data_IF_589853795385
#
_entry.id   IF_589853795385
#
_cell.length_a   1.000
_cell.length_b   1.000
_cell.length_c   1.000
_cell.angle_alpha   90.00
_cell.angle_beta   90.00
_cell.angle_gamma   90.00
#
_symmetry.space_group_name_H-M   'P 1'
#
loop_
_entity.id
_entity.type
_entity.pdbx_description
1 polymer ?
#
# COMPACT_ATOMS: atom_id res chain seq x y z
N UNK A 1 50.16 2.88 27.82
CA UNK A 1 50.29 3.05 26.21
C UNK A 1 48.98 2.64 26.24
N UNK A 2 47.88 3.74 26.28
CA UNK A 2 46.63 3.08 25.71
C UNK A 2 46.76 2.57 23.96
N UNK A 3 46.25 1.60 23.78
CA UNK A 3 46.66 0.86 22.47
C UNK A 3 45.11 1.72 21.76
N UNK A 4 45.68 2.40 20.88
CA UNK A 4 44.68 3.54 20.04
C UNK A 4 43.50 2.38 19.04
N UNK A 5 43.87 1.00 19.05
CA UNK A 5 43.19 0.23 18.80
C UNK A 5 41.64 -0.52 19.59
N UNK A 6 41.95 -0.04 20.97
CA UNK A 6 41.05 -0.67 22.00
C UNK A 6 40.30 0.57 22.64
N UNK A 7 41.28 1.86 22.32
CA UNK A 7 40.33 3.02 22.37
C UNK A 7 39.68 3.45 21.25
N UNK A 8 39.63 3.17 20.08
CA UNK A 8 38.84 3.56 19.02
C UNK A 8 37.61 2.44 18.66
N UNK A 9 37.54 1.08 19.37
CA UNK A 9 36.58 0.08 19.65
C UNK A 9 35.70 0.47 20.66
N UNK A 10 36.17 1.05 21.70
CA UNK A 10 35.71 1.38 22.70
C UNK A 10 34.39 2.32 22.53
N UNK A 11 34.98 3.63 22.16
CA UNK A 11 34.43 4.89 21.41
C UNK A 11 33.47 4.13 20.39
N UNK A 12 34.01 3.33 19.71
CA UNK A 12 32.46 2.84 18.44
C UNK A 12 31.38 1.78 19.46
N UNK A 13 31.70 1.07 20.52
CA UNK A 13 30.81 0.21 21.09
C UNK A 13 29.78 1.70 21.98
N UNK A 14 30.43 2.67 22.49
CA UNK A 14 29.71 3.26 23.38
C UNK A 14 29.00 3.79 22.15
N UNK A 15 29.10 4.67 20.93
CA UNK A 15 28.54 5.34 20.18
C UNK A 15 27.41 4.72 19.64
N UNK A 16 27.60 3.13 19.57
CA UNK A 16 26.24 2.36 19.09
C UNK A 16 25.55 1.69 20.37
N UNK A 17 25.72 1.95 20.73
CA UNK A 17 24.28 1.67 22.19
C UNK A 17 23.89 2.76 22.62
N UNK A 18 24.54 4.12 22.51
CA UNK A 18 23.81 5.27 22.70
C UNK A 18 22.83 5.32 21.44
N UNK A 19 23.13 5.00 20.01
CA UNK A 19 22.33 4.70 19.22
C UNK A 19 21.08 3.87 19.25
N UNK A 20 21.49 2.52 19.63
CA UNK A 20 20.73 1.50 20.06
C UNK A 20 19.22 1.86 21.14
N UNK A 21 20.16 2.32 22.25
CA UNK A 21 19.08 3.28 23.02
C UNK A 21 18.31 4.55 22.55
N UNK A 22 18.80 5.26 21.74
CA UNK A 22 17.95 6.16 20.80
C UNK A 22 16.78 5.71 20.15
N UNK A 23 16.77 4.64 19.57
CA UNK A 23 15.29 4.26 19.41
C UNK A 23 14.40 3.40 20.29
N UNK A 24 13.04 4.49 20.39
CA UNK A 24 12.54 3.81 21.34
C UNK A 24 11.87 2.49 21.18
N UNK A 25 12.03 1.39 22.20
CA UNK A 25 11.36 0.21 22.28
C UNK A 25 12.82 -1.07 21.75
N UNK A 26 13.75 -0.44 21.79
CA UNK A 26 14.95 -1.38 22.10
C UNK A 26 15.36 -2.20 22.97
N UNK A 27 15.24 -1.31 24.41
CA UNK A 27 15.30 -2.34 25.44
C UNK A 27 14.49 -3.90 25.66
N UNK A 28 12.78 -3.66 24.79
CA UNK A 28 11.81 -3.89 24.59
C UNK A 28 12.97 -5.53 23.94
N UNK A 29 13.41 -5.20 22.69
CA UNK A 29 13.56 -6.00 22.25
C UNK A 29 14.87 -6.96 22.35
N UNK A 30 15.95 -6.05 23.00
CA UNK A 30 16.87 -6.79 23.22
C UNK A 30 17.06 -7.47 24.95
N UNK A 31 16.12 -7.34 25.73
CA UNK A 31 15.09 -8.41 26.52
C UNK A 31 14.95 -9.32 26.10
N UNK A 32 13.97 -9.41 24.75
CA UNK A 32 13.25 -10.55 24.53
C UNK A 32 14.44 -11.34 23.43
N UNK A 33 15.17 -10.93 23.02
CA UNK A 33 16.25 -11.88 22.59
C UNK A 33 17.21 -12.15 23.61
N UNK A 34 17.42 -11.91 24.77
CA UNK A 34 18.50 -12.50 26.09
C UNK A 34 17.77 -13.09 26.19
N UNK A 35 16.19 -13.14 26.40
CA UNK A 35 15.04 -14.38 27.41
C UNK A 35 14.72 -15.55 26.19
N UNK A 36 15.00 -15.16 25.17
CA UNK A 36 14.60 -15.96 24.16
C UNK A 36 15.93 -16.98 23.68
N UNK A 37 16.71 -16.43 23.62
CA UNK A 37 18.07 -17.21 23.25
C UNK A 37 18.37 -18.35 24.61
N UNK A 38 18.41 -18.53 25.19
CA UNK A 38 17.86 -19.87 26.02
C UNK A 38 17.07 -20.90 25.84
N UNK A 39 16.09 -20.90 25.07
CA UNK A 39 15.19 -22.04 24.79
C UNK A 39 15.35 -22.24 23.48
N UNK A 40 15.59 -21.77 22.51
CA UNK A 40 16.13 -22.44 21.00
C UNK A 40 16.15 -21.23 20.29
N UNK A 41 18.10 -21.03 19.92
CA UNK A 41 18.63 -20.20 19.27
C UNK A 41 18.13 -19.85 17.82
N UNK A 42 17.55 -21.66 16.89
CA UNK A 42 16.97 -21.16 15.84
C UNK A 42 15.70 -20.57 15.64
N UNK A 43 14.93 -20.57 16.80
CA UNK A 43 13.66 -19.71 16.52
C UNK A 43 14.00 -18.10 17.08
N UNK A 44 14.70 -17.78 17.80
CA UNK A 44 15.42 -16.41 17.48
C UNK A 44 15.62 -15.41 16.23
N UNK A 45 16.28 -16.59 15.62
CA UNK A 45 16.84 -16.12 14.23
C UNK A 45 16.08 -15.82 13.17
N UNK A 46 15.09 -16.94 12.97
CA UNK A 46 14.05 -17.16 12.27
C UNK A 46 13.31 -15.54 12.61
N UNK A 47 12.33 -15.94 13.98
CA UNK A 47 11.47 -14.46 14.03
C UNK A 47 12.41 -13.42 13.92
N UNK A 48 13.87 -12.73 13.96
CA UNK A 48 14.40 -11.80 14.36
C UNK A 48 14.58 -11.56 12.50
N UNK A 49 14.89 -12.67 11.62
CA UNK A 49 14.89 -12.55 10.40
C UNK A 49 12.96 -12.25 9.70
N UNK A 50 12.00 -12.51 10.01
CA UNK A 50 10.72 -12.31 9.69
C UNK A 50 10.56 -10.61 10.23
N UNK A 51 11.04 -10.67 11.21
CA UNK A 51 10.71 -9.11 11.82
C UNK A 51 11.39 -8.20 10.92
N UNK A 52 12.57 -8.47 10.52
CA UNK A 52 13.52 -7.63 9.78
C UNK A 52 12.93 -7.50 8.36
N UNK A 53 12.28 -8.51 8.06
CA UNK A 53 11.50 -8.85 6.59
C UNK A 53 10.40 -8.50 6.68
N UNK A 54 9.89 -8.11 7.73
CA UNK A 54 8.25 -7.13 7.68
C UNK A 54 8.28 -5.95 8.09
N UNK A 55 9.56 -5.17 8.32
CA UNK A 55 9.60 -3.91 8.17
C UNK A 55 10.45 -3.85 6.85
N UNK A 56 11.19 -4.50 5.90
CA UNK A 56 11.38 -4.18 4.76
C UNK A 56 10.20 -4.18 4.01
N UNK A 57 9.10 -5.10 3.99
CA UNK A 57 7.89 -5.26 2.81
C UNK A 57 7.37 -4.12 3.36
N UNK A 58 6.90 -3.39 4.62
CA UNK A 58 6.30 -2.43 4.96
C UNK A 58 7.12 -1.45 4.75
N UNK A 59 8.43 -0.89 4.45
CA UNK A 59 9.03 0.02 3.92
C UNK A 59 9.20 0.41 1.92
N UNK A 60 9.04 -0.97 1.79
CA UNK A 60 9.00 -1.07 0.23
C UNK A 60 7.88 -0.56 -0.30
N UNK A 61 7.50 0.25 -1.28
CA UNK A 61 7.37 0.90 -1.61
C UNK A 61 5.80 0.44 -2.36
N UNK A 62 4.83 0.24 -2.22
CA UNK A 62 3.72 -0.17 -2.77
C UNK A 62 3.73 -0.20 -4.45
N UNK A 63 4.09 -1.09 -5.22
CA UNK A 63 3.74 -0.75 -6.97
C UNK A 63 2.76 -0.02 -7.22
N UNK A 64 2.78 1.32 -7.13
CA UNK A 64 1.38 1.96 -7.41
C UNK A 64 1.24 1.48 -9.09
N UNK A 65 0.12 0.69 -9.35
CA UNK A 65 -0.35 0.15 -10.79
C UNK A 65 -0.75 1.61 -10.69
N UNK A 66 0.00 2.74 -11.81
CA UNK A 66 -0.58 4.05 -12.13
C UNK A 66 -1.57 3.41 -13.48
N UNK A 67 -2.66 4.24 -12.62
CA UNK A 67 -3.68 3.44 -13.96
C UNK A 67 -3.50 4.29 -15.04
N UNK A 68 -2.98 4.36 -16.29
CA UNK A 68 -2.30 4.87 -17.26
C UNK A 68 -3.51 5.86 -17.70
N UNK A 69 -3.00 6.82 -17.39
CA UNK A 69 -3.49 8.46 -17.38
C UNK A 69 -3.12 8.82 -18.79
N UNK A 70 -3.20 7.94 -19.47
CA UNK A 70 -2.90 9.13 -20.64
C UNK A 70 -3.58 10.23 -21.38
N UNK A 71 -2.43 10.97 -20.43
CA UNK A 71 -3.21 12.49 -20.39
C UNK A 71 -3.36 12.84 -22.22
N UNK A 72 -4.94 12.80 -22.69
CA UNK A 72 -5.36 13.21 -23.98
C UNK A 72 -5.49 14.44 -23.81
N UNK A 73 -4.90 15.14 -25.16
CA UNK A 73 -4.52 16.16 -25.77
C UNK A 73 -6.41 16.98 -26.12
N UNK A 74 -6.32 18.07 -26.15
CA UNK A 74 -7.71 18.86 -26.71
C UNK A 74 -8.36 18.17 -27.52
N UNK A 75 -7.37 18.28 -28.82
CA UNK A 75 -7.94 17.86 -30.27
C UNK A 75 -8.12 16.67 -29.75
N UNK A 76 -7.83 15.79 -29.15
CA UNK A 76 -8.25 13.75 -29.13
C UNK A 76 -9.26 14.18 -28.23
N UNK A 77 -10.18 14.72 -27.29
CA UNK A 77 -11.01 15.38 -26.83
C UNK A 77 -11.82 15.31 -27.54
N UNK A 78 -12.19 16.49 -28.18
CA UNK A 78 -12.95 16.71 -29.43
C UNK A 78 -13.22 15.83 -30.26
N UNK A 79 -12.27 15.22 -30.79
CA UNK A 79 -12.39 13.74 -31.74
C UNK A 79 -13.34 12.79 -31.70
N UNK A 80 -13.00 12.98 -29.98
CA UNK A 80 -13.78 11.81 -28.96
C UNK A 80 -15.27 12.16 -28.53
N UNK A 81 -15.51 13.41 -28.72
CA UNK A 81 -16.59 14.37 -28.15
C UNK A 81 -17.66 14.11 -29.60
N UNK A 82 -16.74 14.40 -30.82
CA UNK A 82 -17.59 14.17 -32.40
C UNK A 82 -17.96 13.01 -32.58
N UNK A 83 -17.63 11.87 -31.94
CA UNK A 83 -17.78 10.68 -32.26
C UNK A 83 -18.59 9.85 -31.27
N UNK A 84 -18.72 10.46 -29.89
CA UNK A 84 -19.83 10.08 -29.15
C UNK A 84 -21.14 10.21 -29.49
N UNK A 85 -21.81 8.92 -29.56
CA UNK A 85 -23.08 8.85 -29.29
C UNK A 85 -24.05 8.73 -28.42
N UNK A 86 -24.88 9.50 -27.91
CA UNK A 86 -25.79 9.29 -26.72
C UNK A 86 -26.82 8.21 -27.06
N UNK A 87 -26.62 7.14 -25.78
CA UNK A 87 -27.93 6.06 -25.55
C UNK A 87 -28.87 7.29 -25.49
N UNK A 88 -29.98 6.18 -25.98
CA UNK A 88 -31.28 6.36 -26.60
C UNK A 88 -31.67 6.41 -24.51
N UNK A 89 -32.63 7.89 -24.28
CA UNK A 89 -33.37 7.85 -23.68
C UNK A 89 -34.69 6.89 -23.17
N UNK A 90 -34.94 6.26 -23.53
CA UNK A 90 -35.77 5.12 -23.64
C UNK A 90 -35.10 4.00 -24.40
N UNK A 91 -35.21 2.46 -24.19
CA UNK A 91 -35.03 1.70 -24.71
C UNK A 91 -36.07 1.66 -25.60
N UNK A 92 -36.22 0.63 -27.06
CA UNK A 92 -37.14 0.41 -27.88
C UNK A 92 -38.30 -0.54 -26.95
N UNK A 93 -39.45 0.25 -27.26
CA UNK A 93 -40.66 -0.70 -26.70
C UNK A 93 -40.98 -1.68 -27.33
N UNK A 94 -41.15 -2.96 -26.29
CA UNK A 94 -41.45 -4.43 -27.20
C UNK A 94 -42.91 -4.68 -27.32
N UNK A 95 -42.93 -5.43 -28.06
CA UNK A 95 -44.26 -5.28 -28.69
C UNK A 95 -45.44 -5.62 -27.40
N UNK A 96 -45.21 -6.10 -26.36
CA UNK A 96 -45.98 -6.47 -24.97
C UNK A 96 -46.14 -4.94 -24.69
N UNK A 97 -45.04 -4.22 -24.38
CA UNK A 97 -44.97 -2.67 -23.56
C UNK A 97 -46.02 -1.62 -24.41
N UNK A 98 -45.56 -1.73 -25.63
CA UNK A 98 -46.72 -1.01 -27.26
C UNK A 98 -48.08 -1.06 -26.25
N UNK A 99 -48.13 -2.20 -26.14
CA UNK A 99 -49.90 -2.58 -26.40
C UNK A 99 -50.32 -2.54 -25.05
N UNK A 100 -49.25 -2.25 -24.29
CA UNK A 100 -49.98 -2.23 -22.39
C UNK A 100 -50.26 -0.48 -22.41
N UNK A 101 -48.67 0.14 -22.90
CA UNK A 101 -49.13 1.56 -23.09
C UNK A 101 -50.19 2.14 -24.02
N UNK A 102 -50.72 1.67 -25.12
CA UNK A 102 -52.10 2.08 -26.17
C UNK A 102 -53.13 1.54 -24.91
N UNK A 103 -53.31 0.98 -24.25
CA UNK A 103 -54.22 0.83 -23.19
C UNK A 103 -54.43 1.52 -22.13
N UNK A 104 -53.69 2.27 -21.50
CA UNK A 104 -53.15 3.23 -20.53
C UNK A 104 -53.97 4.45 -20.81
N UNK A 105 -55.05 4.44 -19.77
CA UNK A 105 -55.78 6.15 -19.71
C UNK A 105 -54.73 7.30 -19.45
N UNK A 106 -54.52 8.35 -20.37
CA UNK A 106 -53.96 9.45 -20.14
C UNK A 106 -54.82 10.44 -19.13
N UNK A 107 -54.46 10.69 -17.74
CA UNK A 107 -54.73 11.34 -16.64
C UNK A 107 -54.06 12.79 -16.86
N UNK A 108 -54.99 13.74 -17.30
CA UNK A 108 -53.92 15.25 -17.96
C UNK A 108 -54.98 15.93 -16.61
N UNK A 109 -54.05 16.35 -15.69
CA UNK A 109 -54.48 17.32 -14.74
C UNK A 109 -54.49 18.67 -15.02
#
# INVERSE_FOLDING_TARGET
MDNPVLSTINHTFLTATRVLEAVPGSAVAINYIKNSYQNDPFRVVLELGLAVYAVKYMLSKKYKIDPTHVAFSEKEVDELVSEWQPEPLVQPLSASKRIELEKTPIIAG
#
